data_IF_862047362456
#
_entry.id   IF_862047362456
#
_cell.length_a   1.000
_cell.length_b   1.000
_cell.length_c   1.000
_cell.angle_alpha   90.00
_cell.angle_beta   90.00
_cell.angle_gamma   90.00
#
_symmetry.space_group_name_H-M   'P 1'
#
loop_
_entity.id
_entity.type
_entity.pdbx_description
1 polymer ?
#
# COMPACT_ATOMS: atom_id res chain seq x y z
N UNK A 1 9.07 3.72 -16.25
CA UNK A 1 8.71 2.04 -16.61
C UNK A 1 7.09 2.33 -17.19
N UNK A 2 6.46 2.91 -17.30
CA UNK A 2 5.92 2.33 -18.79
C UNK A 2 6.50 1.90 -19.78
N UNK A 3 7.43 2.20 -20.37
CA UNK A 3 8.25 1.51 -21.72
C UNK A 3 8.88 1.01 -21.36
N UNK A 4 9.43 0.76 -20.23
CA UNK A 4 10.20 -0.43 -20.23
C UNK A 4 9.40 -1.89 -19.70
N UNK A 5 8.22 -1.86 -19.38
CA UNK A 5 7.45 -2.57 -19.44
C UNK A 5 6.69 -2.81 -21.10
N UNK A 6 6.99 -1.86 -21.39
CA UNK A 6 6.15 -2.30 -23.09
C UNK A 6 6.92 -3.32 -23.92
N UNK A 7 8.54 -3.51 -23.23
CA UNK A 7 9.70 -4.69 -23.90
C UNK A 7 9.84 -5.87 -23.24
N UNK A 8 8.67 -6.30 -22.15
CA UNK A 8 8.33 -7.74 -21.30
C UNK A 8 7.50 -8.65 -22.03
N UNK A 9 8.06 -9.86 -22.08
CA UNK A 9 7.84 -10.79 -22.86
C UNK A 9 8.12 -11.55 -21.93
N UNK A 10 7.08 -13.03 -22.34
CA UNK A 10 7.36 -14.73 -21.58
C UNK A 10 8.94 -15.13 -21.40
N UNK A 11 9.50 -14.63 -22.12
CA UNK A 11 11.26 -14.97 -22.34
C UNK A 11 12.13 -14.24 -20.83
N UNK A 12 11.62 -12.95 -21.10
CA UNK A 12 12.46 -11.99 -20.15
C UNK A 12 11.40 -11.94 -18.45
N UNK A 13 10.12 -12.14 -18.48
CA UNK A 13 9.55 -11.98 -17.83
C UNK A 13 10.24 -12.31 -16.42
N UNK A 14 11.32 -13.58 -15.83
CA UNK A 14 11.54 -13.26 -14.93
C UNK A 14 12.72 -12.52 -14.13
N UNK A 15 13.15 -12.02 -15.17
CA UNK A 15 14.34 -11.18 -15.11
C UNK A 15 13.66 -8.98 -14.76
N UNK A 16 12.85 -9.70 -15.72
CA UNK A 16 11.37 -8.14 -15.14
C UNK A 16 11.23 -8.33 -14.00
N UNK A 17 10.32 -9.38 -13.34
CA UNK A 17 10.20 -9.49 -11.83
C UNK A 17 11.38 -9.32 -10.74
N UNK A 18 12.37 -10.11 -11.30
CA UNK A 18 13.57 -9.62 -10.30
C UNK A 18 14.13 -8.09 -10.03
N UNK A 19 14.10 -7.46 -11.13
CA UNK A 19 14.70 -6.17 -11.32
C UNK A 19 12.98 -4.97 -10.81
N UNK A 20 12.00 -5.76 -11.19
CA UNK A 20 10.99 -4.80 -10.59
C UNK A 20 10.63 -5.06 -9.07
N UNK A 21 11.45 -6.06 -8.54
CA UNK A 21 11.71 -6.54 -6.97
C UNK A 21 12.53 -5.06 -6.12
N UNK A 22 13.80 -5.84 -7.04
CA UNK A 22 14.74 -5.03 -6.49
C UNK A 22 14.44 -3.15 -6.73
N UNK A 23 13.63 -2.89 -7.46
CA UNK A 23 14.14 -1.41 -7.71
C UNK A 23 12.45 -1.42 -6.32
N UNK A 24 11.42 -2.22 -6.05
CA UNK A 24 10.36 -1.96 -4.94
C UNK A 24 11.27 -1.74 -3.91
N UNK A 25 12.24 -2.82 -3.92
CA UNK A 25 13.34 -2.67 -2.32
C UNK A 25 13.88 -1.75 -1.83
N UNK A 26 14.23 -1.32 -3.44
CA UNK A 26 15.06 0.11 -3.49
C UNK A 26 14.37 1.19 -3.19
N UNK A 27 13.64 1.12 -3.24
CA UNK A 27 12.53 2.91 -3.24
C UNK A 27 12.10 2.79 -1.93
N UNK A 28 12.47 1.88 -0.70
CA UNK A 28 12.18 2.37 0.34
C UNK A 28 13.69 2.37 1.28
N UNK A 29 14.67 2.00 0.82
CA UNK A 29 16.31 2.49 0.90
C UNK A 29 16.18 3.88 0.72
N UNK A 30 16.82 4.81 1.42
CA UNK A 30 17.05 6.02 1.42
C UNK A 30 17.98 6.71 0.67
N UNK A 31 17.56 7.43 -0.40
CA UNK A 31 18.81 8.31 -1.16
C UNK A 31 18.94 8.46 -2.45
N UNK A 32 19.75 6.57 -3.00
CA UNK A 32 20.22 7.09 -4.52
C UNK A 32 19.43 7.02 -5.51
N UNK A 33 18.03 6.29 -5.19
CA UNK A 33 16.85 5.37 -6.34
C UNK A 33 16.46 6.76 -6.48
N UNK A 34 15.99 7.38 -5.06
CA UNK A 34 14.74 8.64 -5.04
C UNK A 34 14.98 9.49 -5.88
N UNK A 35 16.97 9.90 -5.76
CA UNK A 35 17.57 11.13 -6.69
C UNK A 35 17.65 10.47 -8.37
N UNK A 36 17.25 9.92 -8.39
CA UNK A 36 17.13 9.41 -9.70
C UNK A 36 15.72 9.53 -10.40
N UNK A 37 14.94 9.24 -9.45
CA UNK A 37 13.32 9.27 -10.09
C UNK A 37 12.39 10.15 -9.91
N UNK A 38 13.04 11.05 -8.84
CA UNK A 38 12.36 12.51 -9.13
C UNK A 38 13.24 13.72 -10.26
N UNK A 39 12.27 14.60 -10.83
CA UNK A 39 12.58 15.27 -11.72
C UNK A 39 13.43 16.27 -10.39
N UNK A 40 14.85 16.75 -11.30
CA UNK A 40 15.43 16.96 -10.05
C UNK A 40 15.27 18.74 -9.97
N UNK A 41 13.70 18.79 -9.64
CA UNK A 41 13.41 20.65 -9.22
C UNK A 41 12.44 20.05 -7.97
N UNK A 42 11.70 19.02 -7.81
CA UNK A 42 10.91 18.96 -6.98
C UNK A 42 11.49 18.29 -5.34
N UNK A 43 11.24 19.18 -4.28
CA UNK A 43 11.40 18.97 -2.82
C UNK A 43 11.18 17.39 -2.40
N UNK A 44 11.96 17.17 -1.54
CA UNK A 44 11.77 15.78 -0.77
C UNK A 44 10.33 15.80 -0.10
N UNK A 45 9.80 14.72 -0.39
CA UNK A 45 8.26 14.71 0.03
C UNK A 45 8.36 12.86 0.14
N UNK A 46 8.02 12.15 1.91
CA UNK A 46 7.86 11.28 2.21
C UNK A 46 6.47 10.94 1.56
N UNK A 47 5.68 11.57 1.67
CA UNK A 47 3.68 11.13 1.15
C UNK A 47 4.09 10.99 -0.44
N UNK A 48 4.50 11.30 -0.97
CA UNK A 48 4.60 11.28 -2.67
C UNK A 48 6.03 10.30 -2.96
N UNK A 49 6.75 9.70 -2.09
CA UNK A 49 7.64 8.70 -2.21
C UNK A 49 6.73 7.01 -1.81
N UNK A 50 5.71 7.26 -0.52
CA UNK A 50 5.05 6.32 -0.12
C UNK A 50 3.76 6.11 -0.95
N UNK A 51 3.54 6.95 -2.08
CA UNK A 51 2.49 6.89 -3.30
C UNK A 51 3.22 5.95 -4.62
N UNK A 52 4.70 6.34 -4.17
CA UNK A 52 5.29 5.98 -5.72
C UNK A 52 5.43 4.18 -5.41
N UNK A 53 5.99 3.87 -3.96
CA UNK A 53 6.19 2.96 -3.74
C UNK A 53 4.94 2.18 -3.64
N UNK A 54 3.68 2.45 -3.75
CA UNK A 54 2.37 1.88 -3.85
C UNK A 54 2.18 1.14 -5.77
N UNK A 55 2.98 2.12 -6.48
CA UNK A 55 2.55 1.68 -7.65
C UNK A 55 3.46 0.69 -7.98
N UNK A 56 4.73 1.26 -7.22
CA UNK A 56 6.12 0.10 -7.49
C UNK A 56 5.65 -1.47 -7.48
N UNK A 57 4.84 -1.38 -6.30
CA UNK A 57 4.22 -2.68 -5.35
C UNK A 57 3.31 -3.40 -6.64
N UNK A 58 2.42 -2.55 -7.09
CA UNK A 58 0.99 -2.94 -7.83
C UNK A 58 1.76 -3.39 -9.07
N UNK A 59 3.22 -2.58 -9.53
CA UNK A 59 3.89 -3.19 -10.89
C UNK A 59 4.40 -4.18 -10.65
N UNK A 60 4.86 -4.46 -9.74
CA UNK A 60 5.75 -6.24 -9.43
C UNK A 60 4.52 -6.99 -9.64
N UNK A 61 3.35 -7.12 -8.80
CA UNK A 61 2.60 -8.29 -8.94
C UNK A 61 2.39 -7.74 -10.44
N UNK A 62 1.92 -7.17 -10.77
CA UNK A 62 1.69 -7.30 -12.40
C UNK A 62 2.13 -8.29 -13.28
N UNK A 63 3.56 -7.29 -13.03
CA UNK A 63 4.56 -8.61 -14.06
C UNK A 63 4.21 -10.07 -13.63
N UNK A 64 4.44 -10.30 -12.23
CA UNK A 64 4.46 -11.29 -11.49
C UNK A 64 2.73 -12.30 -12.30
N UNK A 65 2.09 -11.74 -12.23
CA UNK A 65 0.57 -12.30 -12.54
C UNK A 65 0.63 -12.74 -14.11
N UNK A 66 1.03 -11.20 -14.47
CA UNK A 66 1.50 -11.22 -16.58
C UNK A 66 2.10 -12.84 -17.34
N UNK A 67 3.23 -12.98 -16.32
CA UNK A 67 4.24 -13.33 -16.76
C UNK A 67 4.56 -15.22 -16.47
N UNK A 68 3.69 -15.13 -15.34
CA UNK A 68 3.47 -16.66 -14.72
C UNK A 68 5.22 -16.69 -13.73
N UNK A 69 5.45 -16.03 -12.89
CA UNK A 69 6.89 -15.86 -12.71
C UNK A 69 6.79 -16.02 -11.52
N UNK A 70 5.73 -16.39 -10.69
CA UNK A 70 5.64 -17.06 -9.28
C UNK A 70 5.64 -18.12 -9.20
N UNK A 71 6.49 -18.25 -8.04
CA UNK A 71 6.81 -19.83 -8.00
C UNK A 71 5.69 -20.50 -7.06
N UNK A 72 4.84 -21.97 -7.80
CA UNK A 72 3.84 -22.37 -7.75
C UNK A 72 3.67 -22.69 -6.15
N UNK A 73 4.84 -23.19 -5.81
CA UNK A 73 5.40 -24.25 -4.57
C UNK A 73 5.48 -23.11 -3.01
N UNK A 74 4.82 -22.57 -2.93
CA UNK A 74 5.41 -21.60 -2.60
C UNK A 74 4.24 -21.51 -1.05
N UNK A 75 4.48 -21.64 -0.10
CA UNK A 75 3.12 -21.86 0.82
C UNK A 75 1.96 -20.30 1.31
N UNK A 76 3.20 -18.97 0.90
CA UNK A 76 2.84 -17.79 0.66
C UNK A 76 3.35 -17.57 -0.42
N UNK A 77 2.90 -16.31 -0.68
CA UNK A 77 2.55 -15.31 -1.39
C UNK A 77 2.84 -13.98 -1.26
N UNK A 78 3.59 -13.28 -0.47
CA UNK A 78 3.21 -11.83 -0.06
C UNK A 78 2.28 -10.74 -0.52
N UNK A 79 2.34 -10.86 -2.04
CA UNK A 79 1.89 -9.63 -2.47
C UNK A 79 0.15 -10.03 -3.40
N UNK A 80 0.17 -11.37 -3.54
CA UNK A 80 -1.31 -12.38 -3.77
C UNK A 80 -1.98 -12.73 -2.35
N UNK A 81 -3.32 -12.84 -2.84
CA UNK A 81 -3.86 -13.64 -1.50
C UNK A 81 -4.09 -15.32 -1.89
N UNK A 82 -4.59 -15.84 -1.00
CA UNK A 82 -4.87 -17.59 -0.99
C UNK A 82 -6.50 -17.28 -0.98
N UNK A 83 -6.86 -18.35 -1.55
CA UNK A 83 -8.37 -18.45 -1.45
C UNK A 83 -8.35 -19.31 -0.49
N UNK A 84 -8.16 -19.63 0.36
CA UNK A 84 -8.22 -19.82 1.87
C UNK A 84 -9.30 -19.04 2.67
N UNK A 85 -10.34 -19.74 2.97
CA UNK A 85 -11.40 -18.81 4.06
C UNK A 85 -10.56 -17.96 4.98
N UNK A 86 -10.88 -16.86 5.09
CA UNK A 86 -10.80 -15.95 6.05
C UNK A 86 -11.13 -16.44 7.59
N UNK A 87 -10.25 -16.71 8.87
CA UNK A 87 -10.91 -17.15 10.31
C UNK A 87 -11.76 -16.49 10.85
N UNK A 88 -12.80 -16.87 11.30
CA UNK A 88 -13.91 -15.89 12.29
C UNK A 88 -13.40 -14.64 13.02
N UNK A 89 -11.73 -15.27 13.61
CA UNK A 89 -11.29 -14.80 14.79
C UNK A 89 -9.94 -14.69 14.38
N UNK A 90 -8.67 -13.80 14.97
CA UNK A 90 -7.59 -13.88 15.20
C UNK A 90 -6.84 -12.63 15.78
N UNK A 91 -5.23 -12.63 15.95
CA UNK A 91 -4.90 -12.05 16.73
C UNK A 91 -4.67 -10.41 16.13
N UNK A 92 -5.34 -9.95 15.00
CA UNK A 92 -5.65 -8.70 14.02
C UNK A 92 -7.18 -8.28 14.51
N UNK A 93 -7.80 -8.75 15.16
CA UNK A 93 -9.26 -8.70 15.74
C UNK A 93 -9.06 -6.99 16.15
N UNK A 94 -8.31 -6.61 16.84
CA UNK A 94 -8.63 -5.42 17.24
C UNK A 94 -7.93 -3.97 15.88
N UNK A 95 -7.77 -4.63 15.36
CA UNK A 95 -7.23 -4.23 14.17
C UNK A 95 -8.05 -3.45 12.95
N UNK A 96 -8.98 -5.11 13.17
CA UNK A 96 -10.60 -4.97 12.42
C UNK A 96 -11.02 -4.24 12.71
N UNK A 97 -11.40 -4.20 14.07
CA UNK A 97 -12.54 -3.51 15.33
C UNK A 97 -12.00 -1.39 14.90
N UNK A 98 -10.46 -1.30 14.85
CA UNK A 98 -10.25 -0.41 14.64
C UNK A 98 -10.84 0.65 13.35
N UNK A 99 -10.84 -0.26 12.37
CA UNK A 99 -10.85 0.00 10.94
C UNK A 99 -12.38 0.38 10.64
N UNK A 100 -13.13 -0.67 11.68
CA UNK A 100 -14.77 -0.50 11.59
C UNK A 100 -15.12 0.64 11.98
N UNK A 101 -14.59 1.30 13.32
CA UNK A 101 -14.57 2.80 13.83
C UNK A 101 -14.49 3.86 12.78
N UNK A 102 -13.57 3.86 12.14
CA UNK A 102 -13.13 4.53 10.95
C UNK A 102 -14.59 5.91 10.39
N UNK A 103 -14.98 6.26 11.07
CA UNK A 103 -16.11 7.45 10.50
C UNK A 103 -15.71 8.42 9.89
N UNK A 104 -14.47 9.34 9.09
CA UNK A 104 -14.48 10.31 8.67
C UNK A 104 -14.89 9.88 7.20
N UNK A 105 -15.41 8.85 6.65
CA UNK A 105 -15.60 8.94 5.27
C UNK A 105 -17.35 9.19 5.73
N UNK A 106 -17.64 9.54 7.29
CA UNK A 106 -19.38 9.97 6.82
C UNK A 106 -19.22 11.43 6.96
N UNK A 107 -18.07 11.99 6.66
CA UNK A 107 -17.89 13.31 6.45
C UNK A 107 -17.82 14.24 5.12
N UNK A 108 -17.27 13.00 4.05
CA UNK A 108 -16.85 13.19 2.98
C UNK A 108 -18.53 13.35 2.00
N UNK A 109 -18.54 14.57 0.81
CA UNK A 109 -19.51 15.18 0.56
C UNK A 109 -19.60 15.03 -0.92
N UNK A 110 -18.58 14.50 -1.26
CA UNK A 110 -18.70 13.94 -2.87
C UNK A 110 -18.76 12.44 -2.53
N UNK A 111 -20.13 12.14 -3.06
CA UNK A 111 -20.38 10.54 -3.44
C UNK A 111 -19.27 9.77 -4.20
N UNK A 112 -18.77 10.53 -5.24
CA UNK A 112 -17.99 9.32 -5.58
C UNK A 112 -16.79 9.24 -5.23
N UNK A 113 -16.15 10.00 -3.96
CA UNK A 113 -14.71 10.11 -3.64
C UNK A 113 -15.14 9.24 -2.40
N UNK A 114 -16.36 9.37 -1.59
CA UNK A 114 -17.04 8.29 -0.85
C UNK A 114 -17.04 6.80 -1.14
N UNK A 115 -17.29 6.58 -2.70
CA UNK A 115 -17.11 5.20 -2.67
C UNK A 115 -15.97 4.71 -3.19
N UNK A 116 -15.23 5.17 -3.84
CA UNK A 116 -14.06 5.29 -3.85
C UNK A 116 -13.12 5.11 -3.02
N UNK A 117 -12.97 5.50 -1.76
CA UNK A 117 -12.37 5.26 -0.22
C UNK A 117 -13.10 4.55 0.32
N UNK A 118 -14.25 3.95 0.52
CA UNK A 118 -15.06 2.97 1.06
C UNK A 118 -14.62 2.16 0.53
N UNK A 119 -15.02 1.72 -0.63
CA UNK A 119 -14.01 0.26 -1.66
C UNK A 119 -12.87 -0.20 -1.03
N UNK A 120 -11.82 0.63 -1.30
CA UNK A 120 -10.36 0.80 -0.22
C UNK A 120 -10.06 0.68 0.94
N UNK A 121 -11.59 0.97 2.18
CA UNK A 121 -11.56 0.53 2.86
C UNK A 121 -12.34 -1.01 3.33
N UNK A 122 -12.97 -0.77 2.75
CA UNK A 122 -13.34 -2.55 2.68
C UNK A 122 -12.74 -3.79 2.25
N UNK A 123 -11.89 -3.15 1.22
CA UNK A 123 -10.58 -4.53 0.53
C UNK A 123 -9.59 -4.35 2.00
N UNK A 124 -9.26 -3.25 2.56
CA UNK A 124 -8.53 -3.29 3.63
C UNK A 124 -9.03 -4.43 4.92
N UNK A 125 -10.27 -3.70 5.01
CA UNK A 125 -10.72 -4.92 6.05
C UNK A 125 -10.44 -6.22 5.81
N UNK A 126 -10.99 -6.80 4.66
CA UNK A 126 -11.02 -7.97 4.01
C UNK A 126 -9.45 -8.64 4.06
N UNK A 127 -8.45 -8.00 3.47
CA UNK A 127 -7.44 -8.41 3.54
C UNK A 127 -6.72 -8.63 4.85
N UNK A 128 -6.98 -7.69 5.96
CA UNK A 128 -6.36 -7.67 7.14
C UNK A 128 -6.79 -9.19 7.80
N UNK A 129 -8.28 -9.33 7.68
CA UNK A 129 -9.52 -10.52 7.82
C UNK A 129 -8.26 -11.57 7.66
N UNK A 130 -8.57 -11.62 5.88
CA UNK A 130 -7.54 -12.85 5.59
C UNK A 130 -6.08 -13.48 6.08
N UNK A 131 -5.30 -12.12 6.34
CA UNK A 131 -3.73 -12.31 7.00
C UNK A 131 -4.07 -12.95 8.18
N UNK A 132 -4.72 -13.02 9.16
CA UNK A 132 -4.96 -13.62 10.40
C UNK A 132 -4.57 -14.96 10.41
N UNK A 133 -4.24 -15.87 9.67
CA UNK A 133 -3.35 -16.89 9.36
C UNK A 133 -2.30 -17.18 8.98
N UNK A 134 -1.56 -15.79 8.52
CA UNK A 134 -0.70 -15.98 7.97
C UNK A 134 0.63 -16.05 8.99
N UNK A 135 1.46 -16.78 8.81
CA UNK A 135 2.69 -17.15 9.69
C UNK A 135 3.63 -16.09 9.81
N UNK A 136 3.95 -15.16 8.68
CA UNK A 136 4.35 -13.87 8.54
C UNK A 136 4.10 -12.46 8.58
N UNK A 137 4.41 -11.82 9.68
CA UNK A 137 4.07 -10.53 10.27
C UNK A 137 2.22 -10.03 8.90
N UNK A 138 0.97 -10.79 9.70
CA UNK A 138 -0.17 -10.83 9.14
C UNK A 138 -0.58 -9.25 8.77
N UNK A 139 -0.27 -8.24 9.34
CA UNK A 139 -0.33 -6.45 9.25
C UNK A 139 0.39 -6.00 8.03
N UNK A 140 1.56 -6.45 7.84
CA UNK A 140 2.48 -6.13 6.95
C UNK A 140 2.19 -6.64 5.48
N UNK A 141 1.65 -8.04 5.33
CA UNK A 141 1.39 -8.90 4.20
C UNK A 141 -0.03 -7.72 4.32
N UNK A 142 -1.02 -7.90 4.68
CA UNK A 142 -2.21 -7.37 4.76
C UNK A 142 -2.09 -5.50 3.50
N UNK A 143 -1.15 -5.06 4.48
CA UNK A 143 -0.62 -3.45 4.14
C UNK A 143 -0.01 -3.72 2.65
N UNK A 144 0.64 -4.54 2.22
CA UNK A 144 1.27 -4.76 0.82
C UNK A 144 0.77 -5.43 0.17
N UNK A 145 -0.16 -5.89 0.13
CA UNK A 145 -1.24 -6.54 -0.64
C UNK A 145 -2.29 -5.34 -0.39
N UNK A 146 -2.76 -5.17 -0.08
CA UNK A 146 -3.84 -3.79 0.13
C UNK A 146 -3.00 -2.37 -1.38
N UNK A 147 -1.78 -2.12 -1.08
CA UNK A 147 -1.22 -1.38 -1.85
C UNK A 147 -1.37 -1.65 -3.14
N UNK A 148 -1.02 -3.16 -3.52
CA UNK A 148 -1.09 -3.32 -4.57
C UNK A 148 -2.39 -4.03 -5.47
N UNK A 149 -3.42 -3.63 -4.59
CA UNK A 149 -4.68 -4.03 -5.13
C UNK A 149 -5.77 -3.11 -4.85
N UNK A 150 -5.50 -1.87 -4.37
CA UNK A 150 -6.37 -0.92 -4.54
C UNK A 150 -7.30 -0.65 -5.72
N UNK A 151 -8.48 0.46 -6.09
CA UNK A 151 -9.02 0.19 -7.27
C UNK A 151 -7.92 1.78 -7.86
N UNK A 152 -7.73 1.34 -9.46
CA UNK A 152 -7.14 2.08 -10.17
C UNK A 152 -7.98 4.19 -10.09
N UNK A 153 -9.13 3.96 -9.83
CA UNK A 153 -9.71 5.37 -9.05
C UNK A 153 -9.18 6.09 -7.96
N UNK A 154 -8.71 5.03 -6.94
CA UNK A 154 -8.32 5.22 -5.59
C UNK A 154 -6.79 6.29 -5.49
N UNK A 155 -5.90 5.52 -6.90
CA UNK A 155 -4.50 5.99 -7.01
C UNK A 155 -4.81 7.20 -7.67
N UNK A 156 -5.68 7.54 -8.47
CA UNK A 156 -5.83 8.36 -9.19
C UNK A 156 -6.05 9.96 -8.11
N UNK A 157 -7.09 9.27 -6.63
CA UNK A 157 -7.28 10.07 -5.55
C UNK A 157 -6.47 10.63 -5.08
N UNK A 158 -5.10 9.85 -4.75
CA UNK A 158 -3.97 10.02 -4.24
C UNK A 158 -3.19 10.84 -4.88
N UNK A 159 -3.28 10.89 -5.81
CA UNK A 159 -2.20 11.80 -6.69
C UNK A 159 -3.07 12.97 -7.23
N UNK A 160 -4.50 13.07 -6.95
CA UNK A 160 -5.11 14.71 -7.00
C UNK A 160 -4.97 15.04 -5.58
N UNK A 161 -4.34 14.79 -4.28
CA UNK A 161 -4.32 14.44 -3.26
C UNK A 161 -5.43 14.74 -2.33
N UNK A 162 -6.38 14.17 -2.81
CA UNK A 162 -7.55 13.61 -2.07
C UNK A 162 -7.31 13.80 -0.72
N UNK A 163 -7.97 14.73 0.38
CA UNK A 163 -8.18 14.32 1.47
C UNK A 163 -8.26 12.94 2.59
N UNK A 164 -9.64 12.98 1.97
CA UNK A 164 -10.35 11.02 2.71
C UNK A 164 -9.20 10.15 1.77
N UNK A 165 -9.14 9.92 0.78
CA UNK A 165 -8.39 9.32 0.18
C UNK A 165 -6.59 9.29 1.25
N UNK A 166 -5.63 10.28 1.14
CA UNK A 166 -4.76 10.58 1.73
C UNK A 166 -4.73 9.84 3.21
N UNK A 167 -6.18 10.19 4.26
CA UNK A 167 -6.64 9.70 5.83
C UNK A 167 -6.45 8.19 5.12
N UNK A 168 -7.19 7.83 4.36
CA UNK A 168 -7.58 6.04 4.25
C UNK A 168 -6.24 5.46 3.80
N UNK A 169 -4.93 6.54 3.50
CA UNK A 169 -3.47 5.60 2.80
C UNK A 169 -2.72 5.74 4.20
N UNK A 170 -2.82 6.54 5.16
CA UNK A 170 -2.31 6.30 6.60
C UNK A 170 -2.68 5.30 7.08
N UNK A 171 -4.04 4.57 6.98
CA UNK A 171 -4.10 3.40 7.73
C UNK A 171 -3.54 2.63 7.22
N UNK A 172 -3.65 2.39 5.67
CA UNK A 172 -3.52 1.09 4.78
C UNK A 172 -2.43 0.76 4.70
N UNK A 173 -1.39 1.90 4.53
CA UNK A 173 0.04 1.56 4.36
C UNK A 173 1.04 1.28 5.65
N UNK A 174 0.24 1.75 6.94
CA UNK A 174 0.86 1.63 8.24
C UNK A 174 0.01 0.71 9.22
N UNK A 175 -0.66 -0.46 9.22
CA UNK A 175 -1.43 -1.60 9.85
C UNK A 175 -0.32 -1.99 11.02
N UNK A 176 0.66 -2.20 10.67
CA UNK A 176 1.54 -2.53 12.14
C UNK A 176 2.12 -2.09 13.26
N UNK A 177 1.85 -2.06 14.51
CA UNK A 177 2.48 -0.59 15.13
C UNK A 177 3.88 -1.34 14.78
N UNK A 178 4.32 -0.25 15.51
CA UNK A 178 6.03 0.06 16.05
C UNK A 178 6.74 -0.49 16.15
N UNK A 179 6.13 -1.65 17.58
CA UNK A 179 6.35 -2.37 18.30
C UNK A 179 6.68 -4.05 17.79
N UNK A 180 6.18 -4.09 16.48
CA UNK A 180 5.84 -5.39 15.58
C UNK A 180 7.55 -6.04 15.08
N UNK A 181 8.45 -5.14 15.35
CA UNK A 181 9.66 -5.52 14.94
C UNK A 181 10.21 -4.12 13.97
N UNK A 182 11.73 -4.36 13.90
CA UNK A 182 12.28 -3.24 13.53
C UNK A 182 12.96 -3.59 12.20
N UNK A 183 11.98 -4.33 11.25
CA UNK A 183 12.52 -5.04 10.12
C UNK A 183 11.64 -5.23 8.75
N UNK A 184 10.71 -3.70 9.03
CA UNK A 184 9.78 -3.58 7.53
C UNK A 184 10.26 -2.48 6.90
N UNK A 185 9.95 -2.35 5.77
CA UNK A 185 10.66 -1.46 4.40
C UNK A 185 9.97 -0.24 5.08
N UNK A 186 8.56 -0.39 5.70
CA UNK A 186 8.16 1.04 5.80
C UNK A 186 8.66 1.78 6.96
N UNK A 187 9.33 0.96 7.94
CA UNK A 187 10.01 1.69 9.25
C UNK A 187 10.97 2.88 8.98
N UNK A 188 10.17 3.73 10.08
CA UNK A 188 10.34 5.25 10.47
C UNK A 188 9.36 6.36 9.29
N UNK A 189 8.83 5.36 8.39
CA UNK A 189 8.18 6.62 7.95
C UNK A 189 6.73 6.84 8.32
N UNK A 190 6.42 6.25 8.88
CA UNK A 190 4.72 6.71 9.14
C UNK A 190 4.85 8.39 10.22
N UNK A 191 5.75 8.79 11.03
CA UNK A 191 5.45 9.94 11.15
C UNK A 191 6.03 11.40 10.38
N UNK A 192 6.48 10.87 9.48
CA UNK A 192 7.12 11.72 8.48
C UNK A 192 5.70 11.89 7.35
N UNK A 193 5.17 11.02 6.66
CA UNK A 193 3.93 10.83 6.17
C UNK A 193 3.13 11.26 7.02
N UNK A 194 2.82 10.71 7.62
CA UNK A 194 1.43 11.50 8.82
C UNK A 194 1.42 13.13 8.98
N UNK A 195 2.71 13.41 9.36
CA UNK A 195 2.58 14.89 9.28
C UNK A 195 2.46 15.51 7.45
N UNK A 196 2.86 14.90 6.94
CA UNK A 196 2.63 15.67 4.92
C UNK A 196 1.20 15.49 4.88
N UNK A 197 0.61 14.34 5.38
CA UNK A 197 -0.65 14.14 4.86
C UNK A 197 -1.73 15.40 5.84
N UNK A 198 -1.88 15.67 7.12
CA UNK A 198 -2.11 16.44 8.15
C UNK A 198 -1.83 17.95 8.09
N UNK A 199 -0.70 18.25 7.04
CA UNK A 199 -0.62 19.62 6.62
C UNK A 199 -1.32 19.33 4.87
N UNK A 200 -1.29 18.46 4.51
CA UNK A 200 -2.23 18.55 2.95
C UNK A 200 -3.26 18.68 3.24
N UNK A 201 -3.61 17.99 4.10
CA UNK A 201 -5.99 17.68 4.37
C UNK A 201 -6.47 19.33 5.29
N UNK A 202 -5.56 19.42 5.35
CA UNK A 202 -6.32 20.76 6.50
C UNK A 202 -7.23 20.54 7.41
N UNK A 203 -7.61 21.43 8.91
CA UNK A 203 -8.54 20.71 9.50
C UNK A 203 -9.54 20.13 9.61
N UNK A 204 -10.55 20.24 8.73
CA UNK A 204 -11.47 19.50 8.69
C UNK A 204 -11.02 17.62 8.49
N UNK A 205 -9.77 17.24 7.99
CA UNK A 205 -9.49 15.87 7.98
C UNK A 205 -8.32 15.79 9.03
N UNK A 206 -7.45 16.34 9.48
CA UNK A 206 -6.17 16.31 9.96
C UNK A 206 -6.78 15.42 11.71
N UNK A 207 -7.65 15.13 12.07
CA UNK A 207 -8.29 14.70 13.03
C UNK A 207 -8.25 13.10 13.29
N UNK A 208 -8.49 12.76 11.79
CA UNK A 208 -8.54 11.93 11.22
C UNK A 208 -7.65 10.62 10.46
N UNK A 209 -6.45 11.52 10.29
CA UNK A 209 -4.98 11.09 10.36
C UNK A 209 -4.46 9.92 11.03
N UNK A 210 -3.95 8.86 10.79
CA UNK A 210 -3.50 7.57 11.78
C UNK A 210 -2.52 8.44 12.59
N UNK A 211 -3.07 8.17 14.08
CA UNK A 211 -1.58 8.47 14.92
C UNK A 211 -1.28 6.65 15.31
#
# INVERSE_FOLDING_TARGET
MRSTVAVATKKNGAVCHLASVLMMISSYAEGALKKLIRGQNEPPSMLSDLITTCRLTRGVRAIAEAFGVIWPNRKELILFVTDVEAPAHGPLDPLIERLEALSFLGKEENMQVRRVCQAALDLLKWLVGKAQTSEWWPAHRASLQWAALVGDEFIQLLDAREPAALVLLSYGCFLADENSGRTFVLTGWREGVCAEIKESVGPKWAWAVSS
#
